data_IF_920471325325
#
_entry.id   IF_920471325325
#
_cell.length_a   1.000
_cell.length_b   1.000
_cell.length_c   1.000
_cell.angle_alpha   90.00
_cell.angle_beta   90.00
_cell.angle_gamma   90.00
#
_symmetry.space_group_name_H-M   'P 1'
#
loop_
_entity.id
_entity.type
_entity.pdbx_description
1 polymer ?
#
# COMPACT_ATOMS: atom_id res chain seq x y z
N UNK A 1 -29.33 7.84 -9.63
CA UNK A 1 -27.94 7.63 -8.47
C UNK A 1 -26.91 7.65 -8.84
N UNK A 2 -26.49 7.03 -10.45
CA UNK A 2 -25.47 6.50 -11.21
C UNK A 2 -24.82 8.39 -11.84
N UNK A 3 -26.43 9.35 -12.02
CA UNK A 3 -25.99 10.63 -12.80
C UNK A 3 -25.37 11.30 -11.84
N UNK A 4 -25.52 10.88 -10.82
CA UNK A 4 -24.66 12.42 -9.74
C UNK A 4 -23.32 11.54 -9.00
N UNK A 5 -22.85 10.09 -9.82
CA UNK A 5 -21.50 9.58 -9.51
C UNK A 5 -20.47 10.43 -9.51
N UNK A 6 -20.55 10.80 -10.63
CA UNK A 6 -18.76 12.02 -10.79
C UNK A 6 -19.23 13.32 -10.33
N UNK A 7 -20.47 13.60 -10.29
CA UNK A 7 -20.18 14.79 -9.16
C UNK A 7 -19.95 14.83 -7.76
N UNK A 8 -20.33 13.57 -7.31
CA UNK A 8 -19.77 13.35 -5.73
C UNK A 8 -18.79 12.69 -5.63
N UNK A 9 -18.16 12.18 -6.35
CA UNK A 9 -16.56 11.44 -6.12
C UNK A 9 -15.70 13.11 -6.52
N UNK A 10 -16.12 14.21 -7.42
CA UNK A 10 -15.46 15.25 -7.85
C UNK A 10 -15.45 16.47 -6.04
N UNK A 11 -16.74 16.13 -5.42
CA UNK A 11 -17.22 17.06 -4.50
C UNK A 11 -16.21 16.50 -3.21
N UNK A 12 -15.84 15.55 -2.99
CA UNK A 12 -15.13 14.45 -2.17
C UNK A 12 -13.39 14.22 -2.43
N UNK A 13 -13.36 14.98 -3.32
CA UNK A 13 -11.86 15.00 -3.83
C UNK A 13 -11.65 16.45 -3.92
N UNK A 14 -12.44 17.67 -3.79
CA UNK A 14 -12.57 18.49 -3.67
C UNK A 14 -11.88 18.88 -2.12
N UNK A 15 -13.01 18.48 -1.25
CA UNK A 15 -12.58 18.37 -0.06
C UNK A 15 -11.39 17.08 0.68
N UNK A 16 -10.46 16.68 0.01
CA UNK A 16 -8.75 16.40 0.36
C UNK A 16 -8.15 17.71 -0.18
N UNK A 17 -8.57 18.37 -0.72
CA UNK A 17 -7.90 19.52 -1.14
C UNK A 17 -7.83 20.76 -0.37
N UNK A 18 -9.01 20.54 0.60
CA UNK A 18 -9.12 21.58 1.46
C UNK A 18 -7.88 22.42 2.71
N UNK A 19 -7.53 23.56 2.56
CA UNK A 19 -6.35 24.28 2.89
C UNK A 19 -6.56 24.36 4.42
N UNK A 20 -5.69 24.09 5.20
CA UNK A 20 -5.15 23.81 6.36
C UNK A 20 -5.21 25.28 6.92
N UNK A 21 -6.33 26.00 6.84
CA UNK A 21 -7.27 26.78 7.76
C UNK A 21 -7.09 26.78 8.88
N UNK A 22 -6.29 27.62 9.79
CA UNK A 22 -6.60 27.32 11.50
C UNK A 22 -7.32 26.97 12.13
N UNK A 23 -7.81 26.60 12.95
CA UNK A 23 -8.88 25.60 13.52
C UNK A 23 -9.68 24.29 13.47
N UNK A 24 -9.24 22.99 13.50
CA UNK A 24 -9.67 21.96 13.65
C UNK A 24 -10.27 21.71 12.04
N UNK A 25 -11.03 22.18 11.64
CA UNK A 25 -12.02 22.37 10.61
C UNK A 25 -11.75 21.48 8.93
N UNK A 26 -10.43 21.88 9.03
CA UNK A 26 -9.72 20.83 7.54
C UNK A 26 -9.21 19.79 7.57
N UNK A 27 -9.17 19.36 8.74
CA UNK A 27 -8.99 17.73 9.06
C UNK A 27 -9.71 16.96 9.33
N UNK A 28 -11.09 17.68 9.67
CA UNK A 28 -12.40 16.83 9.81
C UNK A 28 -13.02 16.58 8.41
N UNK A 29 -13.05 17.86 7.91
CA UNK A 29 -13.31 17.54 6.15
C UNK A 29 -12.66 16.94 5.19
N UNK A 30 -11.16 16.76 5.63
CA UNK A 30 -10.42 15.74 4.81
C UNK A 30 -11.00 14.32 5.45
N UNK A 31 -11.02 14.66 6.51
CA UNK A 31 -11.51 12.92 6.93
C UNK A 31 -12.48 12.31 6.76
N UNK A 32 -13.78 13.16 6.35
CA UNK A 32 -14.86 12.31 6.57
C UNK A 32 -15.08 12.51 4.62
N UNK A 33 -14.56 13.38 4.16
CA UNK A 33 -13.72 13.32 2.23
C UNK A 33 -13.66 11.61 2.17
N UNK A 34 -12.50 11.36 3.06
CA UNK A 34 -12.05 9.75 2.65
C UNK A 34 -13.17 8.91 2.17
N UNK A 35 -14.09 9.06 4.45
CA UNK A 35 -14.62 8.16 4.39
C UNK A 35 -16.17 8.00 3.50
N UNK A 36 -15.86 9.35 2.88
CA UNK A 36 -17.47 9.27 1.98
C UNK A 36 -16.81 8.70 0.82
N UNK A 37 -15.71 8.74 0.21
CA UNK A 37 -15.03 8.10 -0.84
C UNK A 37 -15.20 6.70 -1.06
N UNK A 38 -14.81 6.34 -0.04
CA UNK A 38 -14.82 4.71 0.64
C UNK A 38 -16.55 4.04 0.39
N UNK A 39 -17.14 4.38 1.08
CA UNK A 39 -18.74 4.65 1.10
C UNK A 39 -19.33 4.40 -0.41
N UNK A 40 -18.66 5.87 -1.58
CA UNK A 40 -19.41 5.94 -2.57
C UNK A 40 -18.83 4.83 -3.85
N UNK A 41 -17.67 3.91 -3.33
CA UNK A 41 -16.74 4.03 -4.32
C UNK A 41 -16.77 2.14 -4.20
N UNK A 42 -17.67 2.12 -2.49
CA UNK A 42 -18.37 0.43 -2.87
C UNK A 42 -19.30 0.29 -3.09
N UNK A 43 -20.07 1.14 -3.49
CA UNK A 43 -21.17 1.17 -5.10
C UNK A 43 -20.83 0.26 -6.00
N UNK A 44 -22.14 -0.20 -6.74
CA UNK A 44 -21.65 -1.07 -7.69
C UNK A 44 -22.42 -0.01 -8.73
N UNK A 45 -21.37 0.49 -9.82
CA UNK A 45 -21.50 1.24 -10.59
C UNK A 45 -20.92 0.77 -12.11
N UNK A 46 -21.65 1.21 -13.06
CA UNK A 46 -21.38 0.45 -14.61
C UNK A 46 -19.98 1.19 -15.09
N UNK A 47 -19.71 2.43 -14.84
CA UNK A 47 -18.83 3.41 -15.39
C UNK A 47 -17.94 3.49 -14.56
N UNK A 48 -16.81 3.20 -15.63
CA UNK A 48 -15.09 3.89 -14.41
C UNK A 48 -15.06 4.38 -13.98
N UNK A 49 -14.19 4.47 -13.12
CA UNK A 49 -14.07 5.33 -12.37
C UNK A 49 -12.62 5.56 -12.32
N UNK A 50 -12.52 7.21 -11.93
CA UNK A 50 -11.37 7.84 -12.76
C UNK A 50 -10.04 7.86 -11.86
N UNK A 51 -8.92 7.37 -12.78
CA UNK A 51 -7.45 7.35 -12.18
C UNK A 51 -6.76 7.85 -10.92
N UNK A 52 -7.49 8.92 -11.25
CA UNK A 52 -7.48 10.30 -10.21
C UNK A 52 -7.66 10.28 -8.88
N UNK A 53 -8.86 9.27 -8.68
CA UNK A 53 -9.04 8.47 -7.21
C UNK A 53 -7.66 8.24 -6.40
N UNK A 54 -7.24 7.11 -7.08
CA UNK A 54 -6.11 6.37 -6.62
C UNK A 54 -4.99 7.42 -6.24
N UNK A 55 -4.72 8.36 -6.92
CA UNK A 55 -3.50 9.22 -7.07
C UNK A 55 -3.96 10.15 -6.46
N UNK A 56 -4.91 10.53 -5.95
CA UNK A 56 -5.25 11.27 -4.39
C UNK A 56 -5.43 10.91 -3.35
N UNK A 57 -5.99 9.50 -3.15
CA UNK A 57 -5.71 8.34 -1.92
C UNK A 57 -4.45 8.06 -1.54
N UNK A 58 -3.49 7.78 -2.47
CA UNK A 58 -2.21 7.98 -2.38
C UNK A 58 -1.54 8.28 -1.44
N UNK A 59 -1.12 9.56 -1.10
CA UNK A 59 -0.88 10.72 0.14
C UNK A 59 -0.96 10.72 1.53
N UNK A 60 -2.63 10.19 1.53
CA UNK A 60 -3.41 10.13 2.80
C UNK A 60 -2.77 8.78 3.57
N UNK A 61 -2.36 7.81 2.62
CA UNK A 61 -2.21 6.17 3.08
C UNK A 61 -0.95 6.24 4.03
N UNK A 62 0.24 7.64 3.74
CA UNK A 62 1.43 7.45 4.50
C UNK A 62 1.27 8.95 5.82
N UNK A 63 0.21 9.51 6.22
CA UNK A 63 -0.23 10.49 6.80
C UNK A 63 0.02 10.40 8.00
N UNK A 64 0.23 11.15 8.95
CA UNK A 64 0.33 10.51 10.36
C UNK A 64 -0.64 10.62 11.09
N UNK A 65 -1.56 10.96 10.86
CA UNK A 65 -2.85 10.41 11.39
C UNK A 65 -3.70 8.84 11.05
N UNK A 66 -3.69 8.59 11.93
CA UNK A 66 -4.50 7.02 11.72
C UNK A 66 -5.20 7.16 11.02
N UNK A 67 -6.49 7.49 11.67
CA UNK A 67 -7.88 7.79 11.23
C UNK A 67 -7.69 7.83 9.16
N UNK A 68 -7.34 8.99 8.82
CA UNK A 68 -6.88 8.86 7.82
C UNK A 68 -5.93 8.12 6.71
N UNK A 69 -5.08 7.44 7.42
CA UNK A 69 -4.67 6.62 7.07
C UNK A 69 -5.45 5.56 6.74
N UNK A 70 -6.69 4.92 7.69
CA UNK A 70 -7.31 3.67 7.44
C UNK A 70 -8.36 4.14 6.42
N UNK A 71 -8.90 5.18 6.80
CA UNK A 71 -9.98 5.78 5.59
C UNK A 71 -9.47 5.76 4.19
N UNK A 72 -8.26 6.23 4.01
CA UNK A 72 -7.71 6.00 2.77
C UNK A 72 -7.86 4.78 2.14
N UNK A 73 -6.82 3.80 2.89
CA UNK A 73 -6.67 2.55 2.75
C UNK A 73 -8.45 1.84 2.53
N UNK A 74 -8.82 1.84 3.05
CA UNK A 74 -10.25 1.52 2.83
C UNK A 74 -11.21 2.04 1.68
N UNK A 75 -10.58 3.09 1.09
CA UNK A 75 -11.33 3.72 -0.01
C UNK A 75 -10.33 3.00 -1.16
N UNK A 76 -9.21 2.83 -1.15
CA UNK A 76 -8.40 2.06 -2.27
C UNK A 76 -9.02 0.57 -2.23
N UNK A 77 -8.91 -0.07 -0.83
CA UNK A 77 -9.53 -0.98 -1.21
C UNK A 77 -11.46 -1.66 -1.77
N UNK A 78 -12.13 -0.20 -1.46
CA UNK A 78 -13.61 -0.04 -1.96
C UNK A 78 -13.20 0.30 -3.63
N UNK A 79 -12.09 1.08 -3.73
CA UNK A 79 -12.20 1.07 -5.50
C UNK A 79 -11.78 -0.03 -6.52
N UNK A 80 -10.78 -0.88 -5.65
CA UNK A 80 -10.13 -2.38 -6.19
C UNK A 80 -11.38 -3.30 -6.53
N UNK A 81 -12.22 -3.30 -5.05
CA UNK A 81 -12.96 -4.01 -5.16
C UNK A 81 -14.28 -3.54 -6.55
N UNK A 82 -14.81 -2.59 -6.34
CA UNK A 82 -15.64 -1.59 -7.43
C UNK A 82 -15.42 -2.20 -8.72
N UNK A 83 -13.94 -2.41 -9.19
CA UNK A 83 -13.25 -2.12 -10.44
C UNK A 83 -13.52 -3.71 -10.87
N UNK A 84 -13.00 -4.43 -10.39
CA UNK A 84 -12.94 -5.83 -10.27
C UNK A 84 -14.21 -6.33 -10.66
N UNK A 85 -15.57 -5.83 -10.55
CA UNK A 85 -16.69 -5.98 -10.93
C UNK A 85 -17.06 -5.53 -12.30
N UNK A 86 -16.55 -4.69 -12.98
CA UNK A 86 -16.58 -3.79 -14.15
C UNK A 86 -15.99 -4.51 -15.17
N UNK A 87 -14.73 -5.21 -14.70
CA UNK A 87 -13.60 -5.20 -16.68
C UNK A 87 -14.06 -6.16 -17.30
N UNK A 88 -13.87 -4.94 -18.57
CA UNK A 88 -14.34 -5.94 -19.82
C UNK A 88 -13.06 -6.17 -20.59
N UNK A 89 -12.07 -5.32 -20.21
CA UNK A 89 -10.36 -5.59 -20.77
C UNK A 89 -9.23 -4.92 -19.35
N UNK A 90 -8.52 -5.40 -19.78
CA UNK A 90 -7.80 -5.48 -18.16
C UNK A 90 -6.24 -4.65 -18.30
N UNK A 91 -6.10 -3.52 -19.31
CA UNK A 91 -5.47 -3.05 -19.01
C UNK A 91 -5.44 -1.41 -19.23
N UNK A 92 -5.64 -0.89 -18.18
CA UNK A 92 -6.41 0.18 -17.99
C UNK A 92 -5.71 0.85 -16.57
N UNK A 93 -5.66 2.21 -17.06
CA UNK A 93 -4.76 3.29 -15.98
C UNK A 93 -5.16 3.20 -14.11
N UNK A 94 -6.59 2.52 -14.14
CA UNK A 94 -6.94 2.67 -12.54
C UNK A 94 -6.62 1.52 -12.01
N UNK A 95 -6.13 -0.28 -12.90
CA UNK A 95 -5.43 -1.16 -12.43
C UNK A 95 -3.96 -0.70 -11.96
N UNK A 96 -3.48 -0.22 -13.20
CA UNK A 96 -2.10 0.66 -13.21
C UNK A 96 -1.42 1.50 -11.95
N UNK A 97 -2.69 2.31 -11.80
CA UNK A 97 -2.81 3.10 -10.23
C UNK A 97 -2.74 2.30 -9.18
N UNK A 98 -3.46 1.36 -9.08
CA UNK A 98 -4.03 0.59 -7.69
C UNK A 98 -2.27 -0.39 -7.59
N UNK A 99 -1.95 -1.05 -8.54
CA UNK A 99 -1.02 -1.92 -8.55
C UNK A 99 0.34 -0.96 -7.97
N UNK A 100 0.62 0.39 -8.37
CA UNK A 100 1.58 1.63 -8.01
C UNK A 100 1.17 1.43 -6.40
N UNK A 101 0.12 1.12 -5.89
CA UNK A 101 -0.06 1.26 -4.49
C UNK A 101 0.33 0.20 -3.75
N UNK A 102 0.96 -0.81 -4.24
CA UNK A 102 1.45 -2.23 -3.90
C UNK A 102 2.38 -1.78 -2.41
N UNK A 103 3.12 -0.58 -2.85
CA UNK A 103 4.27 -0.69 -1.85
C UNK A 103 4.03 0.28 -0.57
N UNK A 104 2.87 1.34 -0.62
CA UNK A 104 2.40 1.73 0.44
C UNK A 104 1.60 0.38 1.02
N UNK A 105 0.50 -0.24 0.89
CA UNK A 105 0.29 -1.30 1.37
C UNK A 105 0.58 -2.09 2.07
N UNK A 106 2.16 -3.08 1.29
CA UNK A 106 2.92 -3.79 2.05
C UNK A 106 3.24 -2.78 3.54
N UNK A 107 3.79 -2.04 3.56
CA UNK A 107 4.20 -1.20 4.50
C UNK A 107 3.52 -1.51 5.85
N UNK A 108 1.97 -1.29 5.36
CA UNK A 108 1.19 -0.91 6.15
C UNK A 108 0.66 -2.15 6.77
N UNK A 109 1.08 -3.40 6.74
CA UNK A 109 0.48 -4.56 7.15
C UNK A 109 1.19 -4.89 8.80
N UNK A 110 1.92 -3.76 9.05
CA UNK A 110 2.55 -3.87 10.42
C UNK A 110 2.42 -2.53 10.47
N UNK A 111 1.29 -1.85 11.06
CA UNK A 111 1.24 -0.35 10.91
C UNK A 111 0.95 -0.75 12.56
N UNK A 112 1.25 0.24 13.55
CA UNK A 112 1.39 0.53 15.12
C UNK A 112 -0.52 0.15 15.32
N UNK A 113 -1.10 0.53 14.37
CA UNK A 113 -2.64 0.80 14.64
C UNK A 113 -3.39 -0.43 13.83
N UNK A 114 -3.63 -1.55 14.46
CA UNK A 114 -4.48 -2.66 14.54
C UNK A 114 -5.52 -2.06 13.27
N UNK A 115 -6.08 -1.74 13.39
CA UNK A 115 -7.52 -1.31 12.15
C UNK A 115 -6.77 -0.53 10.62
N UNK A 116 -5.80 -0.16 10.91
CA UNK A 116 -4.97 0.23 9.30
C UNK A 116 -4.04 -1.06 9.54
N UNK A 117 -3.40 -1.57 9.59
CA UNK A 117 -2.91 -3.68 9.28
C UNK A 117 -4.35 -4.58 8.63
N UNK A 118 -5.44 -4.29 9.32
CA UNK A 118 -6.34 -4.83 8.88
C UNK A 118 -6.90 -4.48 7.77
N UNK A 119 -7.07 -2.81 7.65
CA UNK A 119 -7.51 -2.36 6.11
C UNK A 119 -6.28 -2.41 5.34
N UNK A 120 -5.46 -2.53 5.35
CA UNK A 120 -4.04 -2.34 4.41
C UNK A 120 -4.28 -4.24 3.70
N UNK A 121 -4.40 -5.13 4.71
CA UNK A 121 -4.60 -6.72 4.62
C UNK A 121 -5.57 -6.80 3.80
N UNK A 122 -6.91 -6.40 3.80
CA UNK A 122 -8.19 -6.40 3.22
C UNK A 122 -8.27 -5.65 1.78
N UNK A 123 -7.24 -4.73 1.45
CA UNK A 123 -6.96 -3.99 0.51
C UNK A 123 -6.52 -4.75 -0.38
N UNK A 124 -5.40 -5.12 -0.07
CA UNK A 124 -4.11 -6.20 -0.81
C UNK A 124 -4.97 -7.65 -1.13
N UNK A 125 -6.19 -8.24 -0.15
CA UNK A 125 -6.47 -9.09 -1.17
C UNK A 125 -7.95 -8.97 -1.89
N UNK A 126 -8.61 -7.49 -1.76
CA UNK A 126 -9.85 -6.72 -2.79
C UNK A 126 -8.81 -6.46 -4.51
N UNK A 127 -7.47 -6.21 -3.87
CA UNK A 127 -6.97 -6.04 -4.99
C UNK A 127 -6.33 -6.98 -5.82
N UNK A 128 -6.16 -8.13 -4.83
CA UNK A 128 -5.60 -9.37 -5.68
C UNK A 128 -6.29 -9.78 -7.20
N UNK A 129 -7.54 -9.89 -7.01
CA UNK A 129 -7.87 -10.29 -8.76
C UNK A 129 -7.57 -9.26 -9.66
N UNK A 130 -7.25 -7.74 -9.30
CA UNK A 130 -6.60 -7.07 -10.73
C UNK A 130 -4.87 -6.84 -11.02
N UNK A 131 -3.89 -8.22 -10.22
CA UNK A 131 -2.91 -8.20 -10.35
C UNK A 131 -2.73 -9.21 -11.43
N UNK A 132 -3.55 -10.17 -12.31
CA UNK A 132 -3.78 -10.84 -13.75
C UNK A 132 -2.56 -12.01 -13.14
N UNK A 133 -2.42 -12.44 -11.86
CA UNK A 133 -1.14 -12.76 -11.52
C UNK A 133 -2.19 -14.12 -10.49
N UNK A 134 -1.79 -15.59 -10.95
CA UNK A 134 -2.87 -16.61 -10.04
C UNK A 134 -1.92 -16.99 -9.05
N UNK A 135 -0.76 -16.89 -9.16
CA UNK A 135 0.34 -16.87 -8.07
C UNK A 135 0.23 -15.92 -6.78
N UNK A 136 0.59 -14.88 -7.52
CA UNK A 136 0.03 -13.72 -6.24
C UNK A 136 -1.41 -13.80 -5.13
N UNK A 137 -2.63 -13.88 -6.72
CA UNK A 137 -3.58 -14.40 -5.50
C UNK A 137 -3.53 -15.32 -4.92
N UNK A 138 -3.06 -16.49 -5.21
CA UNK A 138 -2.89 -17.46 -4.26
C UNK A 138 -1.88 -17.08 -2.95
N UNK A 139 -1.37 -16.75 -3.26
CA UNK A 139 -0.16 -15.82 -2.04
C UNK A 139 -1.43 -15.09 -0.93
N UNK A 140 -1.60 -14.21 -1.80
CA UNK A 140 -2.33 -13.29 -0.89
C UNK A 140 -3.70 -14.11 -0.35
N UNK A 141 -4.12 -14.84 -0.63
CA UNK A 141 -5.09 -15.64 0.28
C UNK A 141 -4.78 -16.47 0.98
N UNK A 142 -3.94 -17.37 0.81
CA UNK A 142 -2.99 -18.09 1.85
C UNK A 142 -2.33 -17.16 3.28
N UNK A 143 -2.00 -16.26 3.13
CA UNK A 143 -1.34 -15.56 3.88
C UNK A 143 -2.25 -14.10 4.83
N UNK A 144 -2.94 -13.84 4.09
CA UNK A 144 -3.46 -12.69 4.48
C UNK A 144 -4.89 -12.89 5.19
N UNK A 145 -5.45 -14.37 4.94
CA UNK A 145 -6.70 -14.63 5.26
C UNK A 145 -6.18 -15.67 6.40
N UNK A 146 -5.06 -16.15 6.74
CA UNK A 146 -4.69 -16.66 7.72
C UNK A 146 -3.72 -15.95 9.11
N UNK A 147 -3.54 -15.86 10.08
CA UNK A 147 -2.75 -15.51 11.08
C UNK A 147 -1.36 -15.60 10.75
N UNK A 148 -1.58 -15.96 9.55
CA UNK A 148 0.47 -16.49 8.88
C UNK A 148 1.39 -15.27 9.57
N UNK A 149 2.10 -15.50 9.92
CA UNK A 149 3.67 -13.63 10.28
C UNK A 149 3.55 -13.32 8.79
N UNK A 150 3.55 -11.93 9.23
CA UNK A 150 3.66 -10.87 8.30
C UNK A 150 5.02 -11.33 6.94
N UNK A 151 6.14 -11.21 8.09
CA UNK A 151 7.77 -11.69 7.44
C UNK A 151 7.99 -12.41 6.35
N UNK A 152 7.21 -13.85 6.60
CA UNK A 152 6.74 -15.02 5.36
C UNK A 152 5.89 -14.09 4.51
N UNK A 153 4.92 -13.80 4.43
CA UNK A 153 4.28 -13.35 2.89
C UNK A 153 5.30 -12.11 2.83
N UNK A 154 5.69 -11.53 3.00
CA UNK A 154 6.92 -10.43 2.48
C UNK A 154 7.85 -10.97 1.74
N UNK A 155 8.25 -12.58 1.96
CA UNK A 155 9.54 -12.91 1.44
C UNK A 155 9.05 -13.79 0.69
N UNK A 156 7.65 -14.74 0.49
CA UNK A 156 7.04 -15.22 -0.65
C UNK A 156 6.66 -14.14 -1.62
N UNK A 157 6.09 -13.04 -1.18
CA UNK A 157 5.64 -11.82 -2.33
C UNK A 157 6.83 -11.23 -2.93
N UNK A 158 8.42 -11.17 -2.15
CA UNK A 158 9.61 -10.61 -3.02
C UNK A 158 9.50 -11.84 -4.08
N UNK A 159 9.75 -12.82 -4.13
CA UNK A 159 10.13 -13.92 -4.38
C UNK A 159 9.14 -14.32 -5.73
N UNK A 160 7.64 -14.07 -5.44
CA UNK A 160 6.73 -14.24 -6.58
C UNK A 160 6.63 -12.91 -7.41
N UNK A 161 7.00 -11.90 -7.13
CA UNK A 161 7.18 -10.77 -7.71
C UNK A 161 8.04 -10.17 -8.74
N UNK A 162 9.57 -10.60 -8.30
CA UNK A 162 10.92 -11.10 -8.51
C UNK A 162 10.26 -11.82 -10.02
N UNK A 163 9.78 -13.48 -10.10
CA UNK A 163 9.79 -14.08 -10.92
C UNK A 163 8.48 -13.34 -12.05
N UNK A 164 7.20 -12.97 -11.40
CA UNK A 164 5.86 -13.55 -12.06
C UNK A 164 5.81 -11.70 -12.64
N UNK A 165 6.62 -10.84 -11.85
CA UNK A 165 5.94 -9.03 -12.15
C UNK A 165 7.42 -8.45 -11.98
N UNK A 166 8.12 -8.65 -12.62
CA UNK A 166 9.88 -7.90 -12.13
C UNK A 166 9.67 -6.32 -12.19
N UNK A 167 8.89 -5.79 -13.03
CA UNK A 167 8.84 -4.24 -13.31
C UNK A 167 8.43 -3.81 -11.54
N UNK A 168 7.51 -4.53 -11.24
CA UNK A 168 6.45 -4.37 -9.48
C UNK A 168 8.03 -4.71 -8.89
N UNK A 169 8.20 -5.64 -8.89
CA UNK A 169 9.49 -5.74 -7.96
C UNK A 169 10.26 -4.68 -8.00
N UNK A 170 11.17 -4.03 -8.90
CA UNK A 170 11.69 -2.58 -9.10
C UNK A 170 11.16 -1.99 -8.73
N UNK A 171 9.69 -1.33 -9.20
CA UNK A 171 8.97 -0.03 -7.96
C UNK A 171 9.20 -0.82 -6.18
N UNK A 172 8.57 -1.57 -5.72
CA UNK A 172 9.30 -1.94 -4.68
C UNK A 172 10.14 -1.91 -3.94
N UNK A 173 11.27 -2.03 -4.85
CA UNK A 173 13.06 -2.20 -3.86
C UNK A 173 12.91 -0.33 -3.95
N UNK A 174 12.89 -0.01 -5.24
CA UNK A 174 12.76 1.88 -5.27
C UNK A 174 12.01 2.67 -4.55
N UNK A 175 10.70 2.11 -3.95
CA UNK A 175 10.39 2.64 -3.14
C UNK A 175 10.71 2.30 -1.91
N UNK A 176 11.15 1.31 -1.32
CA UNK A 176 11.43 0.80 0.09
C UNK A 176 12.85 1.58 0.11
N UNK A 177 14.13 1.57 -0.96
CA UNK A 177 15.06 2.62 -0.96
C UNK A 177 15.00 3.70 -1.26
N UNK A 178 14.82 4.07 -1.82
CA UNK A 178 14.15 5.99 -1.56
C UNK A 178 13.67 6.46 -0.81
N UNK A 179 12.31 5.81 -0.16
CA UNK A 179 11.22 6.61 0.22
C UNK A 179 11.41 5.59 2.15
N UNK A 180 10.51 4.46 1.95
CA UNK A 180 10.02 3.46 3.32
C UNK A 180 11.24 3.40 4.71
N UNK A 181 12.42 3.16 3.74
CA UNK A 181 13.59 2.72 4.89
C UNK A 181 13.67 4.22 5.32
N UNK A 182 13.82 5.28 4.82
CA UNK A 182 13.63 6.40 5.62
C UNK A 182 12.91 7.18 6.68
N UNK A 183 11.35 6.31 6.31
CA UNK A 183 10.72 6.65 6.97
C UNK A 183 10.84 7.12 8.84
N UNK A 184 9.83 8.12 9.19
CA UNK A 184 9.89 7.91 10.26
C UNK A 184 9.17 7.07 11.46
N UNK A 185 8.31 6.32 10.85
CA UNK A 185 7.84 5.09 11.22
C UNK A 185 9.01 4.29 11.45
N UNK A 186 9.47 3.97 12.74
CA UNK A 186 10.04 2.79 13.29
C UNK A 186 9.73 1.04 12.32
N UNK A 187 8.10 1.24 12.33
CA UNK A 187 7.68 0.10 11.78
C UNK A 187 8.10 0.13 10.27
N UNK A 188 7.70 1.10 9.69
CA UNK A 188 7.83 1.01 8.02
C UNK A 188 9.25 1.01 7.91
N UNK A 189 10.06 1.41 8.85
CA UNK A 189 12.00 1.48 8.46
C UNK A 189 12.15 -0.32 8.52
N UNK A 190 11.42 -0.83 9.49
CA UNK A 190 11.83 -2.40 9.82
C UNK A 190 10.89 -3.09 9.22
N UNK A 191 10.30 -2.96 8.21
CA UNK A 191 9.52 -3.81 7.06
C UNK A 191 10.04 -3.53 6.28
N UNK A 192 10.63 -2.35 5.76
CA UNK A 192 11.40 -1.97 4.34
C UNK A 192 12.70 -2.50 4.47
N UNK A 193 13.27 -2.43 5.07
CA UNK A 193 14.71 -3.14 5.87
C UNK A 193 14.57 -4.57 5.04
N UNK A 194 13.78 -5.28 5.54
CA UNK A 194 13.75 -6.58 5.38
C UNK A 194 13.25 -7.52 3.98
N UNK A 195 12.13 -6.27 3.72
CA UNK A 195 12.12 -6.14 2.03
C UNK A 195 13.26 -6.21 1.15
N UNK A 196 14.25 -5.38 1.71
CA UNK A 196 15.65 -5.51 0.71
C UNK A 196 15.89 -7.15 0.61
N UNK A 197 16.41 -7.26 2.37
CA UNK A 197 17.12 -8.67 2.22
C UNK A 197 16.51 -9.66 1.63
N UNK A 198 15.33 -9.83 2.00
CA UNK A 198 14.35 -10.42 0.74
C UNK A 198 14.61 -11.07 -0.75
N UNK A 199 15.00 -10.03 -1.41
CA UNK A 199 15.79 -9.65 -2.52
C UNK A 199 16.78 -10.71 -3.01
N UNK A 200 17.66 -11.54 -1.99
CA UNK A 200 18.36 -12.21 -2.48
C UNK A 200 19.68 -11.52 -3.00
N UNK A 201 19.56 -10.47 -3.90
CA UNK A 201 20.90 -9.98 -4.74
C UNK A 201 20.37 -8.45 -4.35
N UNK A 202 21.14 -8.02 -3.62
CA UNK A 202 21.27 -6.82 -3.17
C UNK A 202 22.29 -5.86 -3.67
N UNK A 203 21.32 -4.56 -4.36
CA UNK A 203 22.37 -3.84 -4.92
C UNK A 203 23.14 -3.12 -3.84
N UNK A 204 24.57 -2.21 -4.41
CA UNK A 204 25.11 -1.54 -3.79
C UNK A 204 24.37 -0.41 -3.14
N UNK A 205 23.12 -0.16 -3.41
CA UNK A 205 22.37 1.16 -2.63
C UNK A 205 21.30 0.30 -1.59
N UNK A 206 20.89 -1.28 -1.74
CA UNK A 206 20.39 -2.09 -0.74
C UNK A 206 21.48 -2.50 0.06
N UNK A 207 22.24 -2.76 -0.31
CA UNK A 207 23.39 -2.97 1.01
C UNK A 207 23.85 -1.77 1.66
N UNK A 208 24.20 -0.44 1.40
CA UNK A 208 24.52 1.00 1.79
C UNK A 208 22.57 1.36 2.44
N UNK A 209 21.88 0.95 2.92
CA UNK A 209 20.68 1.24 3.31
C UNK A 209 20.59 0.11 4.71
N UNK A 210 20.76 -0.90 4.31
CA UNK A 210 20.68 -2.53 5.13
C UNK A 210 22.06 -1.72 6.19
N UNK A 211 23.09 -1.44 6.02
CA UNK A 211 24.55 -1.01 6.69
C UNK A 211 23.92 0.23 7.36
N UNK A 212 23.04 1.41 6.80
CA UNK A 212 22.61 2.69 7.47
C UNK A 212 22.05 2.13 8.92
N UNK A 213 20.54 1.29 8.28
CA UNK A 213 19.74 1.07 9.25
C UNK A 213 20.10 0.24 10.46
N UNK A 214 21.35 -0.99 10.01
CA UNK A 214 22.14 -1.49 11.29
C UNK A 214 22.59 -0.53 12.30
N UNK A 215 22.43 0.84 12.06
CA UNK A 215 23.23 2.12 13.31
C UNK A 215 21.86 2.75 13.65
N UNK A 216 20.71 1.97 12.94
CA UNK A 216 19.01 2.89 13.40
C UNK A 216 19.35 3.14 15.06
N UNK A 217 18.05 4.12 15.22
CA UNK A 217 18.26 4.07 16.58
C UNK A 217 17.60 3.01 17.43
N UNK A 218 16.45 2.56 16.68
CA UNK A 218 15.80 1.75 17.60
C UNK A 218 16.11 0.25 17.22
N UNK A 219 16.11 -0.64 18.49
CA UNK A 219 17.04 -1.70 18.62
C UNK A 219 16.13 -3.28 17.61
N UNK A 220 14.69 -2.73 17.32
CA UNK A 220 13.88 -3.53 16.22
C UNK A 220 14.41 -3.43 14.94
N UNK A 221 14.26 -2.24 14.47
CA UNK A 221 15.60 -1.88 13.37
C UNK A 221 16.51 -2.17 12.48
N UNK A 222 17.70 -2.28 13.91
CA UNK A 222 18.53 -2.77 13.96
C UNK A 222 18.75 -4.22 13.77
N UNK A 223 17.66 -5.19 14.97
CA UNK A 223 17.98 -6.81 14.15
C UNK A 223 17.35 -7.03 13.44
N UNK A 224 16.12 -6.03 12.39
CA UNK A 224 15.84 -6.46 11.04
C UNK A 224 16.71 -6.23 10.11
N UNK A 225 17.65 -5.14 10.14
CA UNK A 225 18.61 -4.86 9.58
C UNK A 225 19.84 -6.13 9.56
N UNK A 226 19.93 -6.53 10.77
CA UNK A 226 21.23 -7.36 10.92
C UNK A 226 20.47 -8.85 9.29
N UNK A 227 19.75 -9.05 9.90
CA UNK A 227 19.01 -10.42 9.10
C UNK A 227 18.30 -10.09 8.18
N UNK A 228 18.16 -8.92 7.50
CA UNK A 228 18.12 -8.42 6.14
C UNK A 228 19.78 -8.52 5.21
N UNK A 229 20.60 -8.58 5.86
CA UNK A 229 22.16 -8.34 5.39
C UNK A 229 22.08 -10.10 5.41
N UNK A 230 21.69 -10.36 6.60
CA UNK A 230 22.26 -12.32 6.53
C UNK A 230 21.83 -12.85 5.09
N UNK A 231 20.30 -12.61 5.12
CA UNK A 231 19.35 -13.59 3.91
C UNK A 231 20.02 -12.52 2.56
N UNK A 232 20.43 -10.90 2.20
CA UNK A 232 20.73 -10.82 1.39
C UNK A 232 21.87 -11.13 0.52
N UNK A 233 22.74 -12.06 1.26
CA UNK A 233 23.72 -12.62 0.51
C UNK A 233 23.94 -14.28 0.77
N UNK A 234 22.49 -14.64 1.05
CA UNK A 234 22.36 -16.36 0.40
C UNK A 234 22.01 -17.22 -0.42
N UNK A 235 22.33 -16.11 -1.77
CA UNK A 235 22.31 -16.81 -3.31
C UNK A 235 23.23 -16.39 -3.94
#
# INVERSE_FOLDING_TARGET
IEEYFDNCVGALLDGLEEPVTGEGGSADVVLESLRGLSTILARRIEKPVSPRVALALKPFVEKDNWEMRQAAICALGSLAKGWTKSIKNSDDDVTDHLLGCLPCLVMKLEDPFVLVAEAARDTLLESSKLLQCDELEKLFKKHLTQEDGVEEFLKELVEVLSRELPQRAEELRNAVVRGYSRSESLAVRATAVLVLGYFGRPRAEDVQRMLQLLRDKEPEVKARAARALAQGFTT
#
